data_IF_565897019896
#
_entry.id   IF_565897019896
#
_cell.length_a   1.000
_cell.length_b   1.000
_cell.length_c   1.000
_cell.angle_alpha   90.00
_cell.angle_beta   90.00
_cell.angle_gamma   90.00
#
_symmetry.space_group_name_H-M   'P 1'
#
loop_
_entity.id
_entity.type
_entity.pdbx_description
1 polymer ?
#
# COMPACT_ATOMS: atom_id res chain seq x y z
N UNK A 1 -52.43 3.33 -6.23
CA UNK A 1 -51.49 3.99 -5.23
C UNK A 1 -51.89 4.69 -4.06
N UNK A 2 -51.07 4.11 -3.16
CA UNK A 2 -50.47 3.39 -3.05
C UNK A 2 -49.95 2.29 -1.38
N UNK A 3 -49.35 1.01 -1.29
CA UNK A 3 -48.59 0.63 -0.63
C UNK A 3 -46.99 0.54 -1.03
N UNK A 4 -46.31 1.48 -1.17
CA UNK A 4 -44.79 1.10 -1.88
C UNK A 4 -44.21 0.01 -0.76
N UNK A 5 -43.57 -0.57 -2.08
CA UNK A 5 -42.43 -1.63 -1.38
C UNK A 5 -41.93 -0.75 -0.38
N UNK A 6 -41.45 -1.16 0.74
CA UNK A 6 -40.25 -0.57 1.72
C UNK A 6 -38.93 -1.46 1.17
N UNK A 7 -37.78 -0.07 1.07
CA UNK A 7 -36.89 -0.34 0.20
C UNK A 7 -36.50 -0.50 1.23
N UNK A 8 -35.28 -2.01 0.94
CA UNK A 8 -34.55 -2.56 2.17
C UNK A 8 -33.43 -1.42 2.56
N UNK A 9 -34.05 -0.74 3.88
CA UNK A 9 -33.05 0.36 4.63
C UNK A 9 -31.26 -0.63 4.61
N UNK A 10 -30.82 -0.09 3.85
CA UNK A 10 -29.54 -0.67 4.40
C UNK A 10 -28.79 0.03 5.38
N UNK A 11 -29.26 -1.11 6.82
CA UNK A 11 -27.89 -0.85 7.93
C UNK A 11 -27.23 -0.42 7.65
N UNK A 12 -27.04 1.09 7.73
CA UNK A 12 -25.50 1.42 8.07
C UNK A 12 -24.62 0.83 9.05
N UNK A 13 -23.44 0.50 8.27
CA UNK A 13 -22.32 -0.78 9.25
C UNK A 13 -22.52 0.67 10.40
N UNK A 14 -22.10 -0.71 11.52
CA UNK A 14 -21.64 0.05 13.12
C UNK A 14 -20.59 1.05 12.69
N UNK A 15 -21.01 2.38 13.96
CA UNK A 15 -20.33 3.80 13.43
C UNK A 15 -19.28 3.81 13.90
N UNK A 16 -18.32 2.54 13.79
CA UNK A 16 -16.95 2.22 14.73
C UNK A 16 -16.76 1.43 13.05
N UNK A 17 -17.39 0.78 12.79
CA UNK A 17 -16.70 -0.16 11.34
C UNK A 17 -16.75 0.85 10.39
N UNK A 18 -17.52 1.77 10.14
CA UNK A 18 -17.72 2.78 8.82
C UNK A 18 -16.62 3.49 8.81
N UNK A 19 -16.07 3.38 7.74
CA UNK A 19 -13.98 3.65 7.23
C UNK A 19 -13.80 5.47 7.55
N UNK A 20 -13.12 5.55 8.15
CA UNK A 20 -12.62 7.35 8.09
C UNK A 20 -12.39 7.68 6.41
N UNK A 21 -12.56 8.95 6.16
CA UNK A 21 -11.71 9.36 5.13
C UNK A 21 -9.92 9.03 4.70
N UNK A 22 -9.26 8.48 3.87
CA UNK A 22 -8.07 8.07 3.26
C UNK A 22 -6.91 9.49 4.25
N UNK A 23 -8.08 10.67 3.40
CA UNK A 23 -6.55 11.72 4.18
C UNK A 23 -6.73 11.81 5.92
N UNK A 24 -7.74 11.48 6.32
CA UNK A 24 -8.24 11.50 7.68
C UNK A 24 -7.30 10.54 8.36
N UNK A 25 -7.44 9.42 7.79
CA UNK A 25 -6.73 8.10 7.65
C UNK A 25 -4.92 8.98 8.23
N UNK A 26 -4.29 9.27 7.02
CA UNK A 26 -3.08 9.41 6.80
C UNK A 26 -2.59 10.25 8.18
N UNK A 27 -3.55 11.25 7.95
CA UNK A 27 -2.95 12.87 9.57
C UNK A 27 -3.32 12.04 10.39
N UNK A 28 -3.77 11.31 11.31
CA UNK A 28 -3.82 10.83 12.14
C UNK A 28 -2.91 9.55 12.42
N UNK A 29 -2.88 8.91 11.44
CA UNK A 29 -1.33 7.57 11.78
C UNK A 29 0.05 8.13 11.58
N UNK A 30 0.02 9.96 11.39
CA UNK A 30 1.43 10.01 11.36
C UNK A 30 1.55 10.16 12.88
N UNK A 31 0.92 11.05 13.48
CA UNK A 31 0.77 11.32 15.28
C UNK A 31 1.00 10.07 16.02
N UNK A 32 0.34 8.63 15.40
CA UNK A 32 -0.01 7.76 15.53
C UNK A 32 1.69 6.85 16.12
N UNK A 33 2.28 6.67 14.50
CA UNK A 33 3.64 6.11 14.40
C UNK A 33 4.12 6.90 15.42
N UNK A 34 4.68 8.32 15.15
CA UNK A 34 5.54 9.14 16.37
C UNK A 34 5.06 8.94 17.62
N UNK A 35 3.75 8.60 18.37
CA UNK A 35 3.85 7.89 19.72
C UNK A 35 4.73 6.44 19.67
N UNK A 36 4.69 5.49 19.02
CA UNK A 36 4.90 4.43 19.11
C UNK A 36 6.36 4.48 18.70
N UNK A 37 7.47 5.77 18.37
CA UNK A 37 8.54 5.26 18.10
C UNK A 37 9.34 6.68 19.45
N UNK A 38 8.39 7.01 20.27
CA UNK A 38 8.73 7.70 21.48
C UNK A 38 8.58 6.42 22.64
N UNK A 39 7.37 5.53 22.73
CA UNK A 39 7.51 4.67 23.32
C UNK A 39 8.95 3.43 23.33
N UNK A 40 9.18 3.30 21.55
CA UNK A 40 10.28 2.77 21.35
C UNK A 40 11.59 3.45 21.89
N UNK A 41 11.89 4.87 21.53
CA UNK A 41 12.91 5.41 22.60
C UNK A 41 13.33 5.34 24.03
N UNK A 42 11.75 5.17 24.71
CA UNK A 42 11.87 4.98 25.61
C UNK A 42 12.68 3.47 25.94
N UNK A 43 12.28 2.78 25.72
CA UNK A 43 12.20 1.07 25.76
C UNK A 43 13.75 1.05 25.32
N UNK A 44 14.34 1.51 24.67
CA UNK A 44 15.37 1.81 24.63
C UNK A 44 16.63 2.18 25.28
N UNK A 45 16.33 3.19 26.15
CA UNK A 45 16.80 3.80 27.18
C UNK A 45 16.68 2.73 28.53
N UNK A 46 15.93 2.17 28.21
CA UNK A 46 15.48 1.03 29.40
C UNK A 46 16.44 -0.25 29.37
N UNK A 47 16.59 -0.47 28.39
CA UNK A 47 17.09 -1.65 27.54
C UNK A 47 19.19 -1.28 27.83
N UNK A 48 19.26 -0.22 27.56
CA UNK A 48 20.88 0.44 27.71
C UNK A 48 20.98 0.39 29.17
N UNK A 49 20.36 0.61 30.23
CA UNK A 49 20.30 0.60 31.46
C UNK A 49 20.60 -0.89 31.96
N UNK A 50 20.05 -2.01 31.21
CA UNK A 50 20.04 -3.23 31.59
C UNK A 50 20.73 -4.13 31.14
N UNK A 51 21.45 -3.80 30.01
CA UNK A 51 22.55 -4.31 29.09
C UNK A 51 23.14 -5.32 29.99
N UNK A 52 23.77 -6.28 29.49
CA UNK A 52 25.07 -7.04 30.93
C UNK A 52 26.07 -6.49 30.27
N UNK A 53 26.54 -6.36 31.15
CA UNK A 53 28.07 -5.98 31.03
C UNK A 53 29.23 -6.26 29.83
N UNK A 54 29.50 -5.98 28.92
CA UNK A 54 30.63 -6.69 27.66
C UNK A 54 32.09 -7.39 28.37
N UNK A 55 32.38 -6.55 29.54
CA UNK A 55 33.32 -7.22 30.36
C UNK A 55 33.21 -8.82 30.92
N UNK A 56 31.88 -9.07 31.33
CA UNK A 56 31.50 -10.04 31.99
C UNK A 56 30.79 -11.25 31.36
N UNK A 57 29.85 -10.57 30.34
CA UNK A 57 29.30 -11.68 29.59
C UNK A 57 29.90 -11.70 28.38
N UNK A 58 30.40 -12.93 27.76
CA UNK A 58 30.39 -12.47 25.89
C UNK A 58 29.06 -12.56 25.10
N UNK A 59 29.18 -12.15 24.23
CA UNK A 59 27.91 -12.25 22.75
C UNK A 59 27.80 -14.03 22.93
N UNK A 60 26.49 -13.87 22.31
CA UNK A 60 25.98 -14.88 22.47
C UNK A 60 26.85 -15.91 20.89
N UNK A 61 26.71 -17.30 20.86
CA UNK A 61 27.53 -18.01 19.68
C UNK A 61 26.21 -17.80 18.62
N UNK A 62 26.80 -17.31 17.13
CA UNK A 62 25.69 -17.50 16.36
C UNK A 62 26.41 -17.82 15.13
N UNK A 63 25.69 -19.26 14.83
CA UNK A 63 26.17 -20.17 13.27
C UNK A 63 26.00 -19.17 12.32
N UNK A 64 25.42 -17.98 11.78
CA UNK A 64 25.73 -17.38 10.77
C UNK A 64 26.94 -16.13 10.76
N UNK A 65 26.97 -15.84 12.00
CA UNK A 65 27.50 -14.83 12.11
C UNK A 65 29.52 -15.56 12.63
N UNK A 66 29.26 -17.05 12.54
CA UNK A 66 30.58 -18.13 12.63
C UNK A 66 30.94 -17.84 11.35
N UNK A 67 30.06 -18.51 10.28
CA UNK A 67 30.85 -18.31 8.88
C UNK A 67 31.47 -17.02 8.39
N UNK A 68 30.18 -15.96 8.97
CA UNK A 68 30.62 -14.43 7.94
C UNK A 68 31.64 -13.86 8.24
N UNK A 69 32.61 -13.11 7.63
CA UNK A 69 33.31 -12.43 8.35
C UNK A 69 33.02 -10.89 8.62
N UNK A 70 33.18 -10.83 10.20
CA UNK A 70 33.94 -9.21 10.79
C UNK A 70 34.13 -8.18 9.75
N UNK A 71 33.41 -7.28 9.44
CA UNK A 71 33.54 -6.24 8.28
C UNK A 71 32.97 -5.26 8.86
N UNK A 72 33.11 -4.49 9.61
CA UNK A 72 32.28 -3.21 10.42
C UNK A 72 32.07 -2.10 9.35
N UNK A 73 32.85 -1.91 8.00
CA UNK A 73 33.14 -1.28 7.51
C UNK A 73 31.24 -1.52 6.52
N UNK A 74 30.48 -2.25 6.51
CA UNK A 74 29.35 -2.81 6.06
C UNK A 74 28.37 -1.98 6.64
N UNK A 75 28.58 -1.61 8.12
CA UNK A 75 27.30 -0.59 9.09
C UNK A 75 26.76 0.42 8.13
N UNK A 76 27.42 1.68 7.96
CA UNK A 76 27.16 2.74 7.38
C UNK A 76 26.26 2.19 5.94
N UNK A 77 27.41 1.07 5.05
CA UNK A 77 26.21 0.46 3.95
C UNK A 77 25.11 0.21 4.02
N UNK A 78 24.51 -0.27 5.18
CA UNK A 78 23.36 -0.56 5.72
C UNK A 78 22.58 0.25 5.66
N UNK A 79 22.74 1.73 5.94
CA UNK A 79 21.94 2.60 6.12
C UNK A 79 21.82 3.71 5.10
N UNK A 80 23.01 3.82 3.92
CA UNK A 80 22.54 4.12 2.65
C UNK A 80 21.87 2.68 1.94
N UNK A 81 21.86 1.73 2.21
CA UNK A 81 20.96 1.11 1.20
C UNK A 81 19.43 0.94 1.99
N UNK A 82 19.13 1.29 3.00
CA UNK A 82 18.13 1.78 3.73
C UNK A 82 17.51 3.24 3.13
N UNK A 83 18.33 4.15 3.04
CA UNK A 83 17.96 5.51 2.32
C UNK A 83 17.68 5.33 0.67
N UNK A 84 18.24 4.45 -0.36
CA UNK A 84 18.20 3.89 -1.15
C UNK A 84 16.54 3.64 -1.23
N UNK A 85 16.39 2.72 -0.48
CA UNK A 85 14.70 1.56 -0.54
C UNK A 85 13.62 2.56 -0.05
N UNK A 86 14.15 3.65 0.78
CA UNK A 86 13.18 4.74 1.30
C UNK A 86 12.61 5.77 0.45
N UNK A 87 13.96 6.18 -0.56
CA UNK A 87 14.01 7.09 -1.38
C UNK A 87 13.26 6.47 -2.79
N UNK A 88 13.25 4.73 -2.87
CA UNK A 88 12.69 4.54 -4.19
C UNK A 88 11.23 4.50 -3.47
N UNK A 89 10.86 4.05 -2.35
CA UNK A 89 9.48 3.95 -2.07
C UNK A 89 8.53 5.39 -2.14
N UNK A 90 9.31 6.30 -1.55
CA UNK A 90 8.37 7.86 -1.52
C UNK A 90 8.66 7.87 -3.21
N UNK A 91 9.77 7.80 -4.19
CA UNK A 91 9.32 7.75 -5.75
C UNK A 91 8.29 7.03 -5.95
N UNK A 92 8.11 5.89 -5.87
CA UNK A 92 6.81 4.98 -6.43
C UNK A 92 5.56 5.55 -5.53
N UNK A 93 5.54 5.89 -4.85
CA UNK A 93 4.47 6.87 -3.84
C UNK A 93 3.87 7.92 -4.66
N UNK A 94 4.81 8.60 -5.13
CA UNK A 94 4.98 9.79 -5.45
C UNK A 94 4.76 9.71 -7.30
N UNK A 95 4.81 8.79 -8.55
CA UNK A 95 4.69 8.16 -9.61
C UNK A 95 3.31 7.87 -9.63
N UNK A 96 2.85 6.76 -8.67
CA UNK A 96 1.50 6.22 -8.21
C UNK A 96 0.68 7.82 -8.02
N UNK A 97 0.32 8.96 -7.48
CA UNK A 97 -0.12 10.34 -7.63
C UNK A 97 0.01 10.47 -8.95
N UNK A 98 0.82 10.76 -9.64
CA UNK A 98 0.79 11.32 -10.94
C UNK A 98 0.27 10.27 -11.53
N UNK A 99 0.00 9.09 -11.41
CA UNK A 99 -0.67 8.17 -12.39
C UNK A 99 -1.72 8.73 -12.27
N UNK A 100 -2.26 8.48 -11.02
CA UNK A 100 -3.99 8.48 -10.39
C UNK A 100 -4.14 10.04 -11.37
N UNK A 101 -3.06 11.18 -11.23
CA UNK A 101 -4.10 12.24 -12.13
C UNK A 101 -4.14 12.62 -13.16
N UNK A 102 -3.36 11.64 -13.80
CA UNK A 102 -3.44 11.71 -15.35
C UNK A 102 -4.88 10.99 -15.96
N UNK A 103 -4.83 9.59 -15.00
CA UNK A 103 -5.86 9.03 -15.89
C UNK A 103 -7.59 10.05 -15.14
N UNK A 104 -7.43 10.97 -14.10
CA UNK A 104 -8.45 11.91 -14.67
C UNK A 104 -8.31 12.85 -14.68
N UNK A 105 -7.62 12.85 -16.19
CA UNK A 105 -7.45 14.37 -17.26
C UNK A 105 -6.71 15.28 -16.46
N UNK A 106 -6.49 15.46 -14.97
CA UNK A 106 -5.95 16.71 -14.00
C UNK A 106 -4.49 17.15 -14.89
N UNK A 107 -4.57 18.62 -15.27
CA UNK A 107 -2.83 18.88 -15.42
C UNK A 107 -1.88 18.63 -15.01
N UNK A 108 -0.82 18.15 -15.63
CA UNK A 108 0.18 17.70 -15.47
C UNK A 108 1.52 18.74 -15.00
N UNK A 109 2.37 18.37 -13.97
CA UNK A 109 3.31 19.69 -13.80
C UNK A 109 4.65 19.43 -14.82
N UNK A 110 4.49 21.03 -14.90
CA UNK A 110 5.69 21.37 -15.86
C UNK A 110 6.68 22.64 -15.14
N UNK A 111 7.03 22.81 -13.83
CA UNK A 111 7.43 23.73 -12.98
C UNK A 111 8.86 23.70 -13.58
N UNK A 112 9.31 22.77 -13.88
CA UNK A 112 11.08 22.98 -13.87
C UNK A 112 11.45 23.28 -15.81
N UNK A 113 10.67 23.20 -16.66
CA UNK A 113 10.79 23.69 -17.84
C UNK A 113 11.38 25.13 -18.52
N UNK A 114 11.09 25.79 -17.61
CA UNK A 114 11.31 26.93 -17.23
C UNK A 114 12.92 27.62 -17.26
N UNK A 115 13.40 26.33 -16.92
CA UNK A 115 15.40 26.09 -16.66
C UNK A 115 15.86 25.49 -17.95
N UNK A 116 16.77 26.78 -18.63
CA UNK A 116 17.71 26.06 -19.96
C UNK A 116 18.12 25.31 -20.31
N UNK A 117 18.57 24.61 -21.12
CA UNK A 117 19.02 22.80 -21.14
C UNK A 117 18.59 22.15 -20.64
N UNK A 118 18.55 22.31 -18.87
CA UNK A 118 18.37 20.77 -18.21
C UNK A 118 16.79 20.55 -18.00
N UNK A 119 15.82 21.89 -17.60
CA UNK A 119 14.79 21.98 -17.25
C UNK A 119 14.04 20.35 -17.95
N UNK A 120 13.63 20.60 -19.11
CA UNK A 120 12.74 19.48 -19.95
C UNK A 120 13.41 18.01 -20.39
N UNK A 121 14.62 17.68 -19.22
CA UNK A 121 14.89 16.18 -18.96
C UNK A 121 14.68 15.74 -17.57
N UNK A 122 14.92 17.15 -16.46
CA UNK A 122 14.49 16.67 -15.16
C UNK A 122 13.00 17.07 -15.13
N UNK A 123 11.97 17.48 -16.23
CA UNK A 123 10.54 17.67 -15.91
C UNK A 123 10.21 16.07 -16.63
N UNK A 124 10.69 15.73 -17.69
CA UNK A 124 10.31 14.32 -18.28
C UNK A 124 10.84 12.95 -17.08
N UNK A 125 11.75 13.27 -16.30
CA UNK A 125 12.32 11.92 -15.50
C UNK A 125 11.35 12.45 -14.13
N UNK A 126 10.93 13.53 -13.43
CA UNK A 126 10.88 13.77 -12.42
C UNK A 126 8.71 13.92 -12.47
N UNK A 127 8.68 14.91 -13.30
CA UNK A 127 7.03 14.56 -13.61
C UNK A 127 6.47 14.17 -14.37
N UNK A 128 7.40 13.55 -15.67
CA UNK A 128 6.69 12.42 -16.79
C UNK A 128 5.98 11.27 -15.80
N UNK A 129 4.68 10.74 -16.40
CA UNK A 129 4.08 9.74 -16.23
C UNK A 129 4.26 8.19 -16.63
N UNK A 130 4.23 7.00 -15.85
CA UNK A 130 4.36 6.16 -16.19
C UNK A 130 3.77 5.20 -15.88
N UNK A 131 3.50 4.27 -17.20
CA UNK A 131 1.92 3.63 -16.50
C UNK A 131 2.45 2.04 -17.30
N UNK A 132 2.02 1.09 -17.21
CA UNK A 132 2.59 -0.73 -17.32
C UNK A 132 1.59 -1.24 -17.88
N UNK A 133 0.12 -0.55 -18.39
CA UNK A 133 -1.04 -1.01 -18.37
C UNK A 133 -1.59 -2.23 -17.22
N UNK A 134 -0.99 -2.54 -16.19
CA UNK A 134 -1.17 -3.34 -15.30
C UNK A 134 -1.96 -2.73 -13.92
N UNK A 135 -3.13 -3.59 -13.46
CA UNK A 135 -3.77 -3.05 -12.19
C UNK A 135 -3.96 -4.15 -11.35
N UNK A 136 -3.14 -4.13 -10.30
CA UNK A 136 -3.79 -5.27 -9.46
C UNK A 136 -4.63 -4.79 -8.89
N UNK A 137 -4.70 -3.80 -8.50
CA UNK A 137 -6.23 -2.74 -7.55
C UNK A 137 -6.38 -1.65 -8.12
N UNK A 138 -7.69 -1.08 -7.90
CA UNK A 138 -8.10 -0.07 -8.27
C UNK A 138 -7.13 1.11 -7.90
N UNK A 139 -7.13 1.76 -9.04
CA UNK A 139 -6.25 3.37 -9.21
C UNK A 139 -6.59 4.44 -7.75
N UNK A 140 -8.08 4.41 -7.81
CA UNK A 140 -8.62 5.07 -6.20
C UNK A 140 -7.70 5.66 -5.12
N UNK A 141 -7.28 6.41 -4.72
CA UNK A 141 -6.32 6.78 -3.74
C UNK A 141 -5.30 6.24 -3.42
N UNK A 142 -4.91 4.86 -4.62
CA UNK A 142 -3.56 4.03 -3.77
C UNK A 142 -2.41 5.04 -3.40
N UNK A 143 -1.94 5.97 -3.86
CA UNK A 143 -0.76 6.51 -2.74
C UNK A 143 -1.15 6.35 -1.52
N UNK A 144 -2.29 6.98 -1.24
CA UNK A 144 -2.37 7.26 0.42
C UNK A 144 -2.90 5.90 0.49
N UNK A 145 -3.28 5.08 -0.01
CA UNK A 145 -3.79 3.64 0.70
C UNK A 145 -2.39 3.13 0.91
N UNK A 146 -0.90 3.09 0.26
CA UNK A 146 0.15 2.28 0.36
C UNK A 146 0.91 3.35 1.60
N UNK A 147 0.80 4.63 1.29
CA UNK A 147 1.17 5.12 2.83
C UNK A 147 0.63 4.98 4.33
N UNK A 148 -0.99 4.57 4.30
CA UNK A 148 -1.69 4.45 5.22
C UNK A 148 -0.80 2.96 5.68
N UNK A 149 -0.93 2.46 4.60
CA UNK A 149 -0.13 0.47 5.02
C UNK A 149 1.14 0.70 5.40
N UNK A 150 2.26 1.64 4.70
CA UNK A 150 3.68 2.18 5.86
C UNK A 150 2.91 2.58 7.39
N UNK A 151 2.27 3.10 7.44
CA UNK A 151 2.54 3.70 8.85
C UNK A 151 2.02 2.70 9.90
N UNK A 152 1.00 2.53 9.52
CA UNK A 152 0.20 1.18 9.98
C UNK A 152 1.02 0.05 10.33
N UNK A 153 1.37 -1.15 9.25
CA UNK A 153 2.26 -2.11 9.34
C UNK A 153 3.67 -1.54 10.81
N UNK A 154 4.17 -0.37 10.48
CA UNK A 154 5.31 -0.03 10.80
C UNK A 154 5.08 0.32 11.95
N UNK A 155 4.09 0.92 12.33
CA UNK A 155 3.39 1.44 13.60
C UNK A 155 3.40 0.33 14.70
N UNK A 156 2.86 -0.77 14.07
CA UNK A 156 1.86 -1.93 14.56
C UNK A 156 3.75 -2.70 15.57
N UNK A 157 4.21 -2.90 14.41
CA UNK A 157 5.58 -3.80 14.79
C UNK A 157 6.57 -3.12 15.80
N UNK A 158 6.84 -1.71 15.55
CA UNK A 158 7.54 -0.63 16.24
C UNK A 158 6.98 -0.61 18.02
N UNK A 159 5.77 -0.49 17.42
CA UNK A 159 5.09 -0.58 19.62
C UNK A 159 5.41 -2.34 19.88
N UNK A 160 5.39 -2.87 19.33
CA UNK A 160 5.29 -4.97 19.82
C UNK A 160 6.79 -5.01 20.12
N UNK A 161 7.82 -4.67 18.85
CA UNK A 161 9.33 -4.36 19.67
C UNK A 161 9.67 -3.67 20.75
N UNK A 162 9.20 -2.56 21.08
CA UNK A 162 8.78 -1.51 22.07
C UNK A 162 9.06 -2.71 23.40
N UNK A 163 7.93 -3.21 23.74
CA UNK A 163 7.75 -4.11 24.61
C UNK A 163 8.76 -5.50 24.85
N UNK A 164 9.03 -5.97 23.56
CA UNK A 164 10.15 -7.13 23.80
C UNK A 164 11.47 -6.74 24.43
N UNK A 165 11.90 -5.37 23.93
CA UNK A 165 13.25 -5.51 24.29
C UNK A 165 13.21 -4.63 25.78
N UNK A 166 12.43 -4.17 26.47
CA UNK A 166 12.14 -4.06 27.82
C UNK A 166 12.19 -5.31 28.77
N UNK A 167 11.22 -6.57 28.16
CA UNK A 167 11.15 -7.67 28.19
C UNK A 167 11.94 -8.64 28.76
N UNK A 168 12.97 -8.66 27.82
CA UNK A 168 14.25 -9.07 27.84
C UNK A 168 15.47 -8.48 27.02
N UNK A 169 16.46 -8.90 27.90
CA UNK A 169 17.84 -8.06 26.94
C UNK A 169 19.04 -9.39 27.02
N UNK A 170 19.92 -9.70 26.00
CA UNK A 170 21.07 -10.35 25.88
C UNK A 170 22.16 -9.60 25.39
N UNK A 171 23.29 -10.03 25.52
CA UNK A 171 24.55 -9.36 25.71
C UNK A 171 24.50 -9.03 23.96
N UNK A 172 25.25 -7.69 24.19
CA UNK A 172 25.61 -7.23 22.39
C UNK A 172 26.25 -8.43 22.07
N UNK A 173 26.55 -7.95 20.54
CA UNK A 173 27.20 -8.89 19.66
C UNK A 173 27.78 -7.70 19.43
N UNK A 174 29.32 -8.50 18.77
CA UNK A 174 31.22 -8.17 18.43
C UNK A 174 30.71 -6.49 17.39
N UNK A 175 29.91 -5.95 18.00
CA UNK A 175 29.90 -4.52 17.38
C UNK A 175 30.54 -3.15 17.86
N UNK A 176 30.21 -2.03 18.19
CA UNK A 176 30.83 -0.71 18.37
C UNK A 176 30.10 -0.80 20.17
N UNK A 177 28.80 -1.91 20.53
CA UNK A 177 28.54 -1.72 21.84
C UNK A 177 29.54 -2.93 22.76
N UNK A 178 30.36 -2.99 22.09
CA UNK A 178 31.19 -4.41 23.12
C UNK A 178 32.03 -2.93 24.00
N UNK A 179 31.96 -1.58 23.60
CA UNK A 179 32.33 -0.23 24.49
C UNK A 179 31.36 1.09 24.71
N UNK A 180 30.36 0.79 25.23
CA UNK A 180 29.40 1.67 25.20
C UNK A 180 29.67 3.15 25.84
N UNK A 181 29.05 3.81 25.20
CA UNK A 181 29.73 5.33 25.67
C UNK A 181 28.51 5.92 26.35
N UNK A 182 28.01 6.37 27.86
CA UNK A 182 27.50 6.52 28.81
C UNK A 182 26.30 7.70 28.27
N UNK A 183 24.52 7.37 28.26
CA UNK A 183 23.86 8.26 27.81
C UNK A 183 23.61 9.38 28.75
N UNK A 184 24.35 10.57 28.49
CA UNK A 184 24.53 11.38 30.00
C UNK A 184 23.12 12.24 29.58
N UNK A 185 22.68 12.23 28.53
CA UNK A 185 21.13 13.08 28.67
C UNK A 185 19.94 12.00 27.96
N UNK A 186 19.57 11.65 28.62
CA UNK A 186 18.10 10.58 28.58
C UNK A 186 16.93 11.09 27.16
N UNK A 187 16.66 11.90 28.24
CA UNK A 187 15.78 12.76 27.07
C UNK A 187 15.68 13.16 25.87
N UNK A 188 16.84 13.83 25.56
CA UNK A 188 17.21 14.27 24.85
C UNK A 188 17.91 13.39 23.57
N UNK A 189 18.60 12.31 23.99
CA UNK A 189 18.53 10.57 23.29
C UNK A 189 17.06 10.41 22.97
N UNK A 190 16.13 10.19 23.67
CA UNK A 190 14.06 10.36 23.38
C UNK A 190 13.94 10.75 21.96
N UNK A 191 14.36 12.36 22.18
CA UNK A 191 14.05 13.38 21.48
C UNK A 191 14.63 13.12 20.17
N UNK A 192 16.10 12.86 20.32
CA UNK A 192 16.82 12.29 18.47
C UNK A 192 16.71 11.29 18.32
N UNK A 193 16.16 10.08 19.00
CA UNK A 193 15.28 8.94 18.55
C UNK A 193 14.04 9.27 17.60
N UNK A 194 13.02 9.77 18.38
CA UNK A 194 12.38 10.68 17.17
C UNK A 194 12.70 11.57 15.73
N UNK A 195 13.36 12.45 16.37
CA UNK A 195 13.53 13.10 15.35
C UNK A 195 14.56 12.61 13.82
N UNK A 196 15.61 11.54 14.47
CA UNK A 196 16.21 11.18 13.55
C UNK A 196 15.54 9.51 13.10
N UNK A 197 14.21 9.06 13.50
CA UNK A 197 13.79 7.68 13.43
C UNK A 197 14.44 6.78 13.84
N UNK A 198 15.54 7.14 14.79
CA UNK A 198 16.03 5.84 15.63
C UNK A 198 17.52 6.55 14.91
N UNK A 199 18.30 6.54 13.61
CA UNK A 199 19.43 7.03 13.20
C UNK A 199 20.40 7.80 13.60
N UNK A 200 20.12 8.59 14.31
CA UNK A 200 21.03 9.72 15.53
C UNK A 200 21.14 9.35 16.50
N UNK A 201 20.47 8.57 17.44
CA UNK A 201 20.43 8.75 18.70
C UNK A 201 21.17 7.64 19.18
N UNK A 202 22.25 7.92 20.19
CA UNK A 202 23.33 6.63 20.83
C UNK A 202 23.05 5.78 22.24
N UNK A 203 22.75 4.79 21.17
CA UNK A 203 21.93 3.50 22.06
C UNK A 203 22.78 2.03 21.74
N UNK A 204 23.10 1.11 22.93
CA UNK A 204 23.53 0.29 23.02
C UNK A 204 22.95 -0.92 23.70
N UNK A 205 23.03 -1.99 23.18
CA UNK A 205 21.80 -2.81 24.20
C UNK A 205 21.71 -4.23 23.10
N UNK A 206 21.05 -5.50 23.75
CA UNK A 206 20.38 -6.05 22.49
C UNK A 206 18.97 -5.34 22.34
N UNK A 207 18.80 -5.68 20.83
CA UNK A 207 17.83 -4.98 20.15
C UNK A 207 16.89 -5.91 19.45
N UNK A 208 16.83 -6.80 20.06
CA UNK A 208 15.48 -7.99 19.68
C UNK A 208 14.52 -7.19 18.98
N UNK A 209 14.33 -7.82 17.78
CA UNK A 209 13.92 -7.35 16.30
C UNK A 209 14.72 -6.14 15.56
N UNK A 210 15.78 -6.29 14.58
CA UNK A 210 16.05 -5.33 14.32
C UNK A 210 15.58 -4.42 13.75
N UNK A 211 15.59 -2.88 13.67
CA UNK A 211 14.92 -1.99 13.26
C UNK A 211 15.05 -1.55 11.89
N UNK A 212 16.67 -2.18 11.53
CA UNK A 212 16.91 -2.35 10.61
C UNK A 212 16.51 -2.85 9.11
N UNK A 213 16.14 -4.45 9.82
CA UNK A 213 15.16 -5.30 8.90
C UNK A 213 14.07 -4.80 9.04
N UNK A 214 13.62 -4.37 9.80
CA UNK A 214 12.05 -4.06 9.82
C UNK A 214 11.59 -3.05 8.77
N UNK A 215 12.63 -1.99 8.63
CA UNK A 215 12.66 -0.85 7.71
C UNK A 215 13.00 -1.47 6.34
N UNK A 216 13.84 -2.50 5.84
CA UNK A 216 14.24 -3.20 4.36
C UNK A 216 12.78 -3.34 4.36
N UNK A 217 12.37 -4.23 4.83
CA UNK A 217 11.20 -5.51 4.64
C UNK A 217 10.04 -4.96 4.37
N UNK A 218 9.43 -3.73 5.02
CA UNK A 218 8.30 -2.72 4.61
C UNK A 218 8.40 -2.20 3.23
N UNK A 219 9.62 -1.31 3.01
CA UNK A 219 9.74 -0.78 1.74
C UNK A 219 9.63 -1.46 0.83
N UNK A 220 10.74 -2.72 0.89
CA UNK A 220 10.64 -3.97 0.11
C UNK A 220 9.27 -4.81 -0.89
N UNK A 221 8.35 -4.75 0.17
CA UNK A 221 7.11 -5.22 0.63
C UNK A 221 6.21 -4.38 -0.34
N UNK A 222 6.67 -3.03 -0.14
CA UNK A 222 5.91 -1.42 -1.14
C UNK A 222 6.10 -1.76 -2.22
N UNK A 223 7.40 -1.42 -2.36
CA UNK A 223 7.91 -1.70 -3.62
C UNK A 223 7.18 -2.70 -4.37
N UNK A 224 7.73 -4.01 -4.30
CA UNK A 224 7.19 -5.37 -4.48
C UNK A 224 5.67 -5.20 -4.77
N UNK A 225 4.73 -5.00 -4.29
CA UNK A 225 3.28 -5.08 -4.32
C UNK A 225 2.78 -3.64 -5.01
N UNK A 226 3.24 -2.33 -5.42
CA UNK A 226 2.53 -1.55 -6.21
C UNK A 226 3.55 -1.27 -7.41
N UNK A 227 5.02 -1.94 -7.82
CA UNK A 227 5.33 -1.45 -8.75
C UNK A 227 4.96 -2.45 -9.81
N UNK A 228 3.91 -2.91 -9.71
CA UNK A 228 3.03 -3.15 -11.20
C UNK A 228 2.44 -2.26 -11.64
N UNK A 229 2.07 -0.66 -11.22
CA UNK A 229 1.09 -0.07 -11.93
C UNK A 229 2.27 1.08 -13.03
N UNK A 230 3.95 0.50 -12.50
CA UNK A 230 5.00 1.41 -12.91
C UNK A 230 5.77 0.96 -14.07
N UNK A 231 7.28 0.85 -13.45
CA UNK A 231 7.53 0.05 -14.71
C UNK A 231 8.17 -1.37 -13.44
N UNK A 232 7.24 -2.37 -13.49
CA UNK A 232 7.71 -3.29 -12.30
C UNK A 232 9.60 -4.36 -12.61
N UNK A 233 9.81 -4.33 -14.15
CA UNK A 233 10.60 -5.26 -13.96
C UNK A 233 11.72 -4.72 -13.38
N UNK A 234 12.39 -3.63 -13.34
CA UNK A 234 13.25 -2.85 -12.70
C UNK A 234 13.29 -2.56 -11.51
N UNK A 235 11.86 -1.99 -10.53
CA UNK A 235 11.50 -1.72 -9.40
C UNK A 235 11.67 -3.19 -9.01
N UNK A 236 11.48 -4.44 -9.20
CA UNK A 236 11.38 -5.64 -8.50
C UNK A 236 12.97 -6.09 -8.95
N UNK A 237 13.89 -6.09 -9.23
CA UNK A 237 15.08 -6.35 -9.77
C UNK A 237 16.17 -5.74 -8.35
N UNK A 238 15.75 -4.06 -8.55
CA UNK A 238 16.61 -3.49 -7.68
C UNK A 238 16.21 -3.60 -6.34
N UNK A 239 14.83 -3.23 -5.89
CA UNK A 239 14.70 -3.94 -4.17
C UNK A 239 15.39 -5.69 -3.98
N UNK A 240 14.63 -6.62 -4.79
CA UNK A 240 15.20 -7.59 -4.77
C UNK A 240 16.74 -7.92 -4.78
N UNK A 241 17.62 -6.83 -5.00
CA UNK A 241 19.19 -7.43 -5.03
C UNK A 241 19.58 -6.90 -3.63
N UNK A 242 18.89 -4.97 -3.22
CA UNK A 242 18.98 -4.51 -2.30
C UNK A 242 18.62 -5.58 -0.77
N UNK A 243 17.44 -6.16 -0.78
CA UNK A 243 16.95 -7.06 0.65
C UNK A 243 17.86 -7.94 1.25
N UNK A 244 18.27 -8.86 0.18
CA UNK A 244 19.12 -9.57 0.87
C UNK A 244 21.14 -9.19 0.86
N UNK A 245 21.21 -8.35 0.04
CA UNK A 245 22.50 -7.11 0.00
C UNK A 245 22.30 -6.77 1.73
N UNK A 246 21.25 -6.41 2.17
CA UNK A 246 21.38 -5.66 3.63
C UNK A 246 21.44 -6.43 4.44
N UNK A 247 20.85 -7.52 4.44
CA UNK A 247 20.79 -8.43 5.61
C UNK A 247 22.15 -9.58 5.56
N UNK A 248 23.09 -9.13 4.27
CA UNK A 248 24.80 -9.70 4.31
C UNK A 248 25.22 -8.42 4.99
N UNK A 249 24.84 -7.32 4.83
CA UNK A 249 25.76 -6.09 5.70
C UNK A 249 25.58 -6.03 6.55
N UNK A 250 24.55 -6.08 7.64
CA UNK A 250 23.92 -6.36 9.01
C UNK A 250 24.73 -7.54 9.46
N UNK A 251 24.54 -8.99 9.06
CA UNK A 251 25.89 -9.72 9.59
C UNK A 251 26.78 -9.66 9.53
N UNK A 252 27.66 -9.08 8.36
CA UNK A 252 29.19 -9.10 8.52
C UNK A 252 29.66 -7.61 9.42
N UNK A 253 28.84 -6.71 9.55
CA UNK A 253 28.56 -5.69 10.19
C UNK A 253 29.04 -6.21 11.85
N UNK A 254 28.33 -7.54 12.25
CA UNK A 254 27.75 -7.39 13.33
C UNK A 254 26.63 -6.78 14.13
N UNK A 255 26.19 -6.10 13.50
CA UNK A 255 25.01 -5.22 14.45
C UNK A 255 23.84 -5.74 14.73
N UNK A 256 23.74 -6.86 14.81
CA UNK A 256 22.73 -7.90 14.68
C UNK A 256 23.07 -9.26 14.85
N UNK A 257 22.69 -10.22 15.77
CA UNK A 257 22.31 -11.28 15.50
C UNK A 257 21.31 -11.54 14.50
N UNK A 258 21.68 -13.77 14.33
CA UNK A 258 20.72 -13.93 12.86
C UNK A 258 19.26 -13.58 13.49
N UNK A 259 19.07 -14.05 14.87
CA UNK A 259 17.27 -14.33 15.11
C UNK A 259 16.79 -12.86 14.73
N UNK A 260 17.09 -11.88 15.20
CA UNK A 260 17.24 -10.62 15.31
C UNK A 260 16.86 -10.05 13.62
N UNK A 261 17.66 -10.75 12.90
CA UNK A 261 17.31 -10.45 11.30
C UNK A 261 15.67 -11.43 11.11
N UNK A 262 15.62 -12.64 11.20
CA UNK A 262 14.72 -13.62 10.84
C UNK A 262 13.27 -13.08 11.77
N UNK A 263 13.42 -12.88 12.60
CA UNK A 263 12.30 -12.56 13.63
C UNK A 263 11.58 -11.24 13.08
N UNK A 264 12.69 -10.29 12.73
CA UNK A 264 12.53 -8.99 12.37
C UNK A 264 11.36 -9.29 11.09
N UNK A 265 12.08 -9.71 10.07
CA UNK A 265 11.90 -10.07 8.47
C UNK A 265 10.18 -10.85 8.66
N UNK A 266 10.49 -12.14 9.53
CA UNK A 266 9.06 -13.03 9.61
C UNK A 266 7.84 -11.72 9.91
N UNK A 267 8.10 -11.02 11.25
CA UNK A 267 7.31 -10.31 12.04
C UNK A 267 6.53 -9.20 11.32
N UNK A 268 7.89 -8.58 10.19
CA UNK A 268 7.30 -7.50 9.49
C UNK A 268 6.61 -8.06 7.82
N UNK A 269 6.99 -8.70 7.81
CA UNK A 269 6.17 -9.44 6.40
C UNK A 269 5.03 -9.91 6.96
N UNK A 270 4.56 -10.62 7.37
CA UNK A 270 3.17 -11.44 8.69
C UNK A 270 2.73 -10.07 8.80
N UNK A 271 2.95 -8.77 9.83
CA UNK A 271 2.25 -8.34 9.70
C UNK A 271 1.59 -6.78 8.55
N UNK A 272 2.66 -6.93 7.49
CA UNK A 272 2.08 -6.46 6.00
C UNK A 272 0.97 -7.31 5.20
N UNK A 273 1.40 -8.70 5.64
CA UNK A 273 0.14 -9.27 4.85
C UNK A 273 -1.08 -9.87 5.44
N UNK A 274 -0.98 -9.05 6.98
CA UNK A 274 -2.37 -9.17 7.92
C UNK A 274 -3.22 -8.10 7.59
N UNK A 275 -2.42 -6.51 6.81
CA UNK A 275 -2.88 -5.47 6.81
C UNK A 275 -2.71 -5.25 5.27
N UNK A 276 -3.92 -5.63 4.60
CA UNK A 276 -3.97 -6.30 3.06
C UNK A 276 -4.38 -4.99 2.74
N UNK A 277 -4.02 -5.11 1.21
CA UNK A 277 -4.78 -3.54 0.69
C UNK A 277 -6.12 -3.48 0.82
N UNK A 278 -6.57 -2.42 1.39
CA UNK A 278 -8.09 -2.17 0.79
C UNK A 278 -8.37 -0.76 0.46
N UNK A 279 -9.43 -0.23 -0.61
CA UNK A 279 -10.09 0.68 -0.64
C UNK A 279 -10.56 1.94 0.94
N UNK A 280 -11.18 1.31 1.47
CA UNK A 280 -11.13 1.97 2.71
C UNK A 280 -9.87 1.97 3.59
N UNK A 281 -8.43 1.63 2.79
CA UNK A 281 -7.73 2.20 3.71
C UNK A 281 -6.70 1.23 4.66
N UNK A 282 -6.94 1.29 6.42
CA UNK A 282 -6.40 0.79 7.11
C UNK A 282 -7.74 -0.25 8.21
N UNK A 283 -7.38 -1.55 8.69
CA UNK A 283 -8.43 -2.33 8.90
C UNK A 283 -9.60 -1.87 9.99
N UNK A 284 -10.73 -1.96 10.20
CA UNK A 284 -11.72 -0.65 11.14
C UNK A 284 -10.81 -1.04 12.44
N UNK A 285 -10.17 -2.41 13.17
CA UNK A 285 -9.70 -2.71 14.27
C UNK A 285 -8.42 -1.12 14.74
N UNK A 286 -7.89 -0.93 13.83
CA UNK A 286 -6.96 0.41 13.65
C UNK A 286 -6.84 1.48 13.36
N UNK A 287 -8.31 1.80 13.06
CA UNK A 287 -9.00 3.18 12.83
C UNK A 287 -9.20 3.47 14.17
N UNK A 288 -10.29 2.34 14.85
CA UNK A 288 -10.38 2.58 16.28
C UNK A 288 -9.34 3.46 16.99
N UNK A 289 -8.10 3.26 16.84
CA UNK A 289 -6.65 3.77 17.59
C UNK A 289 -6.17 5.17 17.01
N UNK A 290 -7.22 5.60 15.63
CA UNK A 290 -7.13 6.92 15.74
C UNK A 290 -8.37 7.93 15.48
N UNK A 291 -9.38 6.75 15.85
CA UNK A 291 -11.07 7.89 15.89
C UNK A 291 -11.24 8.51 16.41
N UNK A 292 -10.75 8.24 18.25
CA UNK A 292 -10.93 9.37 19.36
C UNK A 292 -9.83 10.65 18.64
N UNK A 293 -8.97 10.56 18.20
CA UNK A 293 -8.65 11.82 17.76
C UNK A 293 -9.12 13.16 17.27
N UNK A 294 -9.33 14.62 17.92
CA UNK A 294 -10.43 15.27 17.31
C UNK A 294 -9.99 16.11 16.08
N UNK A 295 -8.73 16.07 15.54
CA UNK A 295 -8.14 16.37 14.72
C UNK A 295 -7.02 16.09 14.16
N UNK A 296 -6.16 15.56 13.02
CA UNK A 296 -6.89 16.73 12.04
C UNK A 296 -8.14 15.93 11.28
N UNK A 297 -8.50 15.82 10.27
CA UNK A 297 -9.42 15.26 9.41
C UNK A 297 -11.32 14.99 10.07
N UNK A 298 -11.92 14.61 9.15
CA UNK A 298 -13.50 14.15 9.67
C UNK A 298 -13.54 12.80 10.44
N UNK A 299 -14.19 12.34 11.67
CA UNK A 299 -14.74 11.15 11.60
C UNK A 299 -16.22 10.44 10.76
N UNK A 300 -16.73 11.53 9.72
CA UNK A 300 -17.64 11.43 8.84
C UNK A 300 -16.97 10.84 7.75
N UNK A 301 -17.30 9.67 6.86
CA UNK A 301 -17.14 9.23 5.77
C UNK A 301 -17.78 10.12 4.86
N UNK A 302 -17.23 10.57 4.00
CA UNK A 302 -17.69 11.35 2.03
C UNK A 302 -17.01 11.02 1.29
N UNK A 303 -17.59 10.51 0.49
CA UNK A 303 -16.66 10.60 -0.71
C UNK A 303 -15.56 11.55 -1.25
N UNK A 304 -14.52 11.61 -0.71
CA UNK A 304 -13.60 12.73 -1.15
C UNK A 304 -13.65 12.80 -2.92
N UNK A 305 -14.14 13.12 -3.59
CA UNK A 305 -14.10 13.77 -5.09
C UNK A 305 -15.15 14.33 -5.22
N UNK A 306 -14.89 15.97 -5.84
CA UNK A 306 -15.85 16.95 -6.08
C UNK A 306 -17.07 16.21 -7.40
N UNK A 307 -18.17 16.21 -7.51
CA UNK A 307 -18.79 15.58 -8.43
C UNK A 307 -18.26 16.57 -9.69
N UNK A 308 -18.13 17.88 -9.94
CA UNK A 308 -18.14 19.10 -10.49
C UNK A 308 -17.07 18.64 -11.73
N UNK A 309 -16.15 17.46 -11.50
CA UNK A 309 -15.18 16.64 -12.60
C UNK A 309 -15.80 15.92 -13.53
N UNK A 310 -17.18 14.81 -12.53
CA UNK A 310 -18.04 14.42 -13.57
C UNK A 310 -19.28 14.75 -14.39
N UNK A 311 -19.01 16.52 -14.10
CA UNK A 311 -20.31 17.16 -15.25
C UNK A 311 -19.23 17.81 -16.18
N UNK A 312 -17.88 17.52 -16.43
CA UNK A 312 -17.08 17.60 -17.66
C UNK A 312 -17.38 16.72 -18.61
N UNK A 313 -17.50 15.45 -18.67
CA UNK A 313 -17.74 14.33 -19.19
C UNK A 313 -19.17 14.36 -20.22
N UNK A 314 -20.38 14.80 -19.44
CA UNK A 314 -21.45 14.88 -20.60
C UNK A 314 -21.71 15.67 -20.97
N UNK A 315 -21.04 15.65 -22.18
CA UNK A 315 -21.58 17.04 -23.38
C UNK A 315 -22.49 15.59 -24.50
N UNK A 316 -23.91 16.25 -24.05
CA UNK A 316 -25.54 16.58 -25.25
C UNK A 316 -25.30 15.42 -25.85
N UNK A 317 -25.56 14.14 -25.65
CA UNK A 317 -26.02 13.10 -26.34
C UNK A 317 -26.90 13.33 -26.87
N UNK A 318 -27.40 14.40 -27.98
CA UNK A 318 -28.37 14.44 -28.65
C UNK A 318 -28.83 13.26 -29.45
N UNK A 319 -30.03 12.66 -29.10
CA UNK A 319 -31.00 11.64 -29.61
C UNK A 319 -31.79 12.60 -30.48
N UNK A 320 -31.60 11.87 -31.96
CA UNK A 320 -32.63 12.82 -32.70
C UNK A 320 -33.26 11.55 -33.26
N UNK A 321 -34.38 11.46 -32.72
CA UNK A 321 -35.42 10.36 -33.35
C UNK A 321 -35.75 10.67 -34.64
N UNK A 322 -35.31 9.37 -35.12
CA UNK A 322 -35.59 9.55 -36.93
C UNK A 322 -36.84 9.09 -36.88
N UNK A 323 -38.05 9.75 -37.48
CA UNK A 323 -39.13 9.24 -37.53
C UNK A 323 -39.54 8.71 -39.47
N UNK A 324 -39.23 7.47 -39.14
CA UNK A 324 -39.32 6.68 -40.71
C UNK A 324 -41.16 6.81 -40.97
N UNK A 325 -41.73 7.80 -41.75
CA UNK A 325 -43.00 7.89 -42.20
C UNK A 325 -42.52 6.95 -43.96
N UNK A 326 -43.13 5.79 -44.18
CA UNK A 326 -43.53 5.24 -45.02
C UNK A 326 -44.23 3.80 -45.14
N UNK A 327 -44.88 3.45 -45.36
CA UNK A 327 -45.71 2.48 -46.12
C UNK A 327 -47.30 2.08 -45.17
N UNK A 328 -48.28 2.37 -46.68
CA UNK A 328 -49.56 1.80 -45.67
C UNK A 328 -49.97 0.63 -47.18
N UNK A 329 -50.72 -0.38 -46.40
CA UNK A 329 -51.52 -0.86 -47.29
C UNK A 329 -51.12 -1.89 -48.00
N UNK A 330 -51.96 -2.94 -47.72
CA UNK A 330 -52.57 -4.17 -49.25
C UNK A 330 -53.09 -5.44 -48.42
N UNK A 331 -54.35 -5.46 -48.11
CA UNK A 331 -54.78 -6.77 -48.04
C UNK A 331 -55.23 -8.08 -47.23
N UNK A 332 -55.88 -8.45 -46.86
CA UNK A 332 -56.22 -10.11 -46.55
C UNK A 332 -56.66 -11.27 -47.14
N UNK A 333 -58.13 -11.81 -46.97
CA UNK A 333 -57.79 -12.63 -45.47
C UNK A 333 -58.36 -13.91 -45.57
N UNK A 334 -58.85 -14.22 -44.64
CA UNK A 334 -59.52 -15.88 -44.19
C UNK A 334 -58.59 -17.05 -43.81
N UNK A 335 -59.07 -18.22 -43.19
CA UNK A 335 -58.31 -19.61 -42.62
C UNK A 335 -58.91 -19.71 -40.81
N UNK A 336 -59.81 -20.20 -40.76
CA UNK A 336 -60.46 -21.51 -40.40
C UNK A 336 -59.54 -22.08 -38.95
N UNK A 337 -60.18 -22.70 -37.70
CA UNK A 337 -60.55 -24.18 -37.10
C UNK A 337 -59.30 -25.14 -37.78
N UNK A 338 -59.41 -26.32 -36.90
CA UNK A 338 -59.37 -26.91 -35.39
C UNK A 338 -58.40 -27.04 -34.84
N UNK A 339 -58.51 -27.71 -33.72
CA UNK A 339 -59.04 -28.55 -32.29
C UNK A 339 -59.48 -29.90 -32.10
N UNK A 340 -58.44 -30.70 -32.21
CA UNK A 340 -58.89 -31.78 -31.27
C UNK A 340 -57.60 -32.43 -30.38
N UNK A 341 -57.67 -32.57 -29.33
CA UNK A 341 -58.32 -33.40 -27.74
C UNK A 341 -57.36 -34.98 -27.81
N UNK A 342 -57.90 -35.60 -26.65
CA UNK A 342 -57.17 -36.92 -26.24
C UNK A 342 -55.93 -37.02 -26.26
N UNK A 343 -55.04 -36.95 -24.69
CA UNK A 343 -55.33 -37.51 -23.11
C UNK A 343 -54.83 -39.33 -22.95
N UNK A 344 -53.63 -39.27 -22.56
CA UNK A 344 -54.23 -40.07 -21.23
C UNK A 344 -52.61 -39.88 -20.73
N UNK A 345 -53.27 -39.34 -19.26
CA UNK A 345 -52.67 -40.02 -17.79
C UNK A 345 -51.35 -40.66 -17.47
N UNK A 346 -50.80 -39.77 -16.72
CA UNK A 346 -50.18 -41.09 -15.40
C UNK A 346 -48.91 -41.44 -14.99
N UNK A 347 -47.61 -41.54 -14.38
CA UNK A 347 -47.96 -40.71 -13.41
C UNK A 347 -45.84 -40.56 -12.54
N UNK A 348 -45.43 -40.29 -11.99
CA UNK A 348 -45.50 -38.79 -10.53
C UNK A 348 -44.17 -38.34 -10.35
N UNK A 349 -44.54 -37.30 -9.13
CA UNK A 349 -43.90 -36.81 -8.63
C UNK A 349 -42.32 -36.23 -9.24
N UNK A 350 -42.28 -35.11 -8.58
CA UNK A 350 -41.10 -33.90 -8.63
C UNK A 350 -40.39 -33.73 -7.83
N UNK A 351 -39.49 -32.98 -7.94
CA UNK A 351 -38.57 -32.64 -8.43
C UNK A 351 -37.05 -32.36 -7.68
N UNK A 352 -36.16 -32.75 -8.84
CA UNK A 352 -34.35 -31.75 -8.65
C UNK A 352 -33.53 -31.91 -9.94
N UNK A 353 -33.24 -30.26 -10.20
CA UNK A 353 -32.95 -30.33 -11.54
C UNK A 353 -31.55 -29.45 -11.45
N UNK A 354 -30.71 -30.02 -11.07
CA UNK A 354 -29.05 -30.20 -12.04
C UNK A 354 -28.95 -29.61 -13.62
N UNK A 355 -27.98 -29.02 -13.78
CA UNK A 355 -27.26 -28.33 -15.22
C UNK A 355 -26.50 -27.86 -14.82
N UNK A 356 -25.41 -27.93 -15.28
CA UNK A 356 -24.15 -27.47 -15.72
C UNK A 356 -23.74 -26.67 -17.14
N UNK A 357 -22.72 -25.86 -17.46
CA UNK A 357 -23.17 -24.74 -18.27
C UNK A 357 -21.59 -23.76 -18.32
N UNK A 358 -20.95 -24.39 -18.73
CA UNK A 358 -19.48 -23.70 -19.22
C UNK A 358 -19.48 -22.66 -20.40
N UNK A 359 -18.86 -21.10 -20.44
CA UNK A 359 -19.09 -20.37 -21.64
C UNK A 359 -17.65 -19.34 -21.61
N UNK A 360 -16.88 -19.04 -22.38
CA UNK A 360 -15.94 -18.23 -22.56
C UNK A 360 -16.47 -16.56 -22.87
N UNK A 361 -15.91 -15.98 -22.20
CA UNK A 361 -15.37 -14.60 -22.14
C UNK A 361 -14.70 -13.98 -23.32
N UNK A 362 -14.87 -13.50 -24.41
CA UNK A 362 -14.19 -12.61 -26.11
C UNK A 362 -13.84 -11.56 -24.96
N UNK A 363 -12.51 -11.39 -25.37
CA UNK A 363 -11.58 -9.72 -25.13
C UNK A 363 -12.04 -9.29 -26.68
N UNK A 364 -12.73 -8.06 -26.46
CA UNK A 364 -12.76 -7.46 -27.73
C UNK A 364 -11.44 -6.20 -27.92
N UNK A 365 -10.26 -6.09 -28.61
CA UNK A 365 -9.41 -5.10 -28.84
C UNK A 365 -10.29 -3.71 -29.24
N UNK A 366 -9.38 -2.49 -28.46
CA UNK A 366 -9.60 -1.30 -29.25
C UNK A 366 -8.48 -0.78 -30.26
N UNK A 367 -9.30 -0.76 -31.12
CA UNK A 367 -8.16 -0.03 -32.51
C UNK A 367 -7.60 1.31 -32.19
N UNK A 368 -6.38 1.99 -32.44
CA UNK A 368 -5.90 2.98 -32.14
C UNK A 368 -6.57 3.72 -33.19
N UNK A 369 -7.07 5.44 -33.12
CA UNK A 369 -7.52 6.64 -33.77
C UNK A 369 -5.92 7.37 -34.77
N UNK A 370 -5.97 7.18 -35.72
CA UNK A 370 -5.03 7.87 -36.08
C UNK A 370 -4.70 7.46 -37.55
N UNK A 371 -5.40 7.65 -38.80
CA UNK A 371 -5.62 7.96 -39.91
C UNK A 371 -6.39 9.43 -40.72
N UNK A 372 -5.81 10.20 -41.55
CA UNK A 372 -6.37 11.44 -41.85
C UNK A 372 -7.06 10.92 -43.44
N UNK A 373 -7.77 10.80 -44.18
CA UNK A 373 -8.51 10.99 -46.00
C UNK A 373 -8.61 11.80 -46.13
N UNK A 374 -8.08 12.25 -47.19
CA UNK A 374 -8.99 13.62 -47.61
C UNK A 374 -10.55 13.59 -48.26
N UNK A 375 -11.01 14.84 -48.36
CA UNK A 375 -12.30 15.24 -48.71
C UNK A 375 -11.73 14.98 -50.66
N UNK A 376 -12.62 14.42 -51.75
CA UNK A 376 -12.47 14.38 -52.76
C UNK A 376 -14.44 15.19 -52.94
N UNK A 377 -14.57 15.91 -54.33
CA UNK A 377 -15.66 15.95 -54.58
C UNK A 377 -15.91 15.62 -56.18
N UNK A 378 -16.87 14.85 -56.36
CA UNK A 378 -17.82 15.05 -57.31
C UNK A 378 -19.26 14.93 -57.11
#
# INVERSE_FOLDING_TARGET
MPALHEADEEHPLPWYKQPLPLWTQLLRFIPFLLITVLILGAGIVVTNARMPDPKEVRPLPDFLLEWIPLWRALEPVTDIIIGLLNVTTVLVAFKLFLLERHVHGLPGFTFLERIPKVGRFVNRVVFGVVDSGRRPHPLRGVYKIMAIRFLTSYAVVMFFRAFVIMATAYPATDNHCQRPVPIEHPLLNIILTLVTLGSGAIHCGDLMFSGHTMILCVTFMLVWEYSPFLHPWALRVWVGVLLPASFYCILASRSHYTDDILVAAYCMIATYKIIDHSETGAPWQLQLCIRWLPWPGSNTWREEWPAEASRGAAQDVVVVEAQDEAAAAVEGPLGKETRADDQNEAEAATPSQERPRSGPYLAAAVPAAGETVAKKTS
#
